data_IF_825145788835
#
_entry.id   IF_825145788835
#
_cell.length_a   1.000
_cell.length_b   1.000
_cell.length_c   1.000
_cell.angle_alpha   90.00
_cell.angle_beta   90.00
_cell.angle_gamma   90.00
#
_symmetry.space_group_name_H-M   'P 1'
#
loop_
_entity.id
_entity.type
_entity.pdbx_description
1 polymer ?
#
# COMPACT_ATOMS: atom_id res chain seq x y z
N UNK A 1 18.01 -17.25 -4.13
CA UNK A 1 18.67 -16.21 -4.18
C UNK A 1 18.50 -15.27 -2.76
N UNK A 2 19.12 -15.02 -1.71
CA UNK A 2 19.08 -13.91 -0.46
C UNK A 2 18.30 -12.78 -0.81
N UNK A 3 17.42 -13.05 -0.48
CA UNK A 3 16.30 -10.88 -0.45
C UNK A 3 16.97 -10.44 0.89
N UNK A 4 17.16 -9.04 -0.07
CA UNK A 4 17.89 -8.02 1.33
C UNK A 4 16.82 -7.76 2.33
N UNK A 5 17.19 -7.91 3.74
CA UNK A 5 16.62 -7.11 4.74
C UNK A 5 15.59 -6.11 4.39
N UNK A 6 15.55 -5.25 3.92
CA UNK A 6 14.72 -3.78 3.60
C UNK A 6 13.84 -5.14 2.78
N UNK A 7 14.21 -5.03 1.45
CA UNK A 7 12.63 -5.61 0.57
C UNK A 7 12.00 -6.50 1.08
N UNK A 8 12.29 -7.41 2.32
CA UNK A 8 11.36 -8.42 2.89
C UNK A 8 10.75 -7.79 3.96
N UNK A 9 11.24 -6.77 4.50
CA UNK A 9 10.64 -5.81 5.65
C UNK A 9 9.90 -5.00 5.12
N UNK A 10 10.02 -4.30 3.94
CA UNK A 10 8.89 -3.22 2.94
C UNK A 10 7.61 -4.21 2.60
N UNK A 11 7.97 -5.03 1.90
CA UNK A 11 7.26 -6.16 1.42
C UNK A 11 6.04 -6.63 2.51
N UNK A 12 6.68 -6.93 3.39
CA UNK A 12 5.87 -7.60 4.68
C UNK A 12 5.10 -6.51 5.52
N UNK A 13 5.70 -5.43 5.41
CA UNK A 13 5.08 -4.42 6.25
C UNK A 13 4.08 -4.00 5.63
N UNK A 14 3.81 -3.81 4.22
CA UNK A 14 2.59 -3.79 3.03
C UNK A 14 1.92 -4.62 3.34
N UNK A 15 1.66 -6.13 2.96
CA UNK A 15 0.75 -7.08 3.03
C UNK A 15 -0.10 -7.11 4.18
N UNK A 16 0.63 -6.83 5.53
CA UNK A 16 0.16 -6.32 6.78
C UNK A 16 -0.96 -4.83 7.16
N UNK A 17 -0.51 -4.28 5.94
CA UNK A 17 -1.23 -2.80 6.14
C UNK A 17 -2.48 -3.03 5.35
N UNK A 18 -2.04 -3.79 4.28
CA UNK A 18 -3.33 -3.78 3.12
C UNK A 18 -4.09 -5.42 3.26
N UNK A 19 -4.65 -5.67 3.88
CA UNK A 19 -5.11 -6.70 3.72
C UNK A 19 -5.71 -7.01 2.84
N UNK A 20 -6.21 -6.33 1.64
CA UNK A 20 -7.27 -6.68 0.81
C UNK A 20 -7.47 -7.91 0.05
N UNK A 21 -6.16 -8.63 -0.55
CA UNK A 21 -6.31 -9.61 -0.91
C UNK A 21 -4.62 -10.65 -1.08
N UNK A 22 -4.47 -12.00 -0.67
CA UNK A 22 -3.63 -12.35 -1.02
C UNK A 22 -2.41 -12.64 -2.19
N UNK A 23 -3.62 -12.01 -3.20
CA UNK A 23 -3.49 -11.53 -4.64
C UNK A 23 -2.78 -9.76 -5.15
N UNK A 24 -2.81 -9.33 -3.72
CA UNK A 24 -2.56 -7.75 -4.02
C UNK A 24 -1.27 -7.47 -4.27
N UNK A 25 -0.97 -6.45 -5.33
CA UNK A 25 0.51 -6.53 -5.98
C UNK A 25 1.35 -7.94 -6.92
N UNK A 26 0.80 -8.86 -7.08
CA UNK A 26 0.84 -9.69 -8.23
C UNK A 26 1.56 -9.62 -9.32
N UNK A 27 1.03 -8.36 -10.13
CA UNK A 27 0.70 -7.97 -11.21
C UNK A 27 1.93 -6.72 -11.13
N UNK A 28 2.24 -5.90 -10.51
CA UNK A 28 2.61 -5.21 -10.19
C UNK A 28 3.31 -4.89 -8.70
N UNK A 29 4.92 -4.65 -8.42
CA UNK A 29 5.44 -4.81 -6.69
C UNK A 29 4.92 -3.36 -6.44
N UNK A 30 4.57 -3.38 -5.04
CA UNK A 30 4.32 -2.14 -4.04
C UNK A 30 5.87 -1.54 -3.85
N UNK A 31 6.72 -1.94 -4.02
CA UNK A 31 8.14 -1.69 -4.16
C UNK A 31 8.66 -0.82 -5.17
N UNK A 32 9.45 0.21 -4.95
CA UNK A 32 10.37 0.42 -6.08
C UNK A 32 11.76 0.02 -5.74
N UNK A 33 12.66 0.07 -6.87
CA UNK A 33 14.30 0.12 -6.37
C UNK A 33 14.51 2.09 -7.12
N UNK A 34 15.45 2.39 -6.25
CA UNK A 34 16.27 3.84 -6.55
C UNK A 34 17.55 3.59 -5.81
N UNK A 35 18.33 4.23 -6.37
CA UNK A 35 19.84 4.52 -7.01
C UNK A 35 20.68 3.99 -5.16
N UNK A 36 19.58 4.66 -4.13
CA UNK A 36 19.89 4.48 -2.90
C UNK A 36 19.33 3.31 -2.00
N UNK A 37 18.65 2.38 -2.45
CA UNK A 37 17.82 1.45 -1.72
C UNK A 37 16.27 0.90 -2.56
N UNK A 38 15.42 0.45 -1.80
CA UNK A 38 14.09 -0.32 -1.87
C UNK A 38 13.10 1.18 -1.49
N UNK A 39 12.32 1.48 -1.88
CA UNK A 39 11.06 2.43 -1.29
C UNK A 39 9.82 1.77 -1.99
N UNK A 40 8.38 2.41 -0.92
CA UNK A 40 7.43 2.12 -1.14
C UNK A 40 7.16 3.19 -2.48
N UNK A 41 6.53 2.32 -3.44
CA UNK A 41 5.94 3.60 -4.44
C UNK A 41 4.73 4.42 -4.40
N UNK A 42 5.04 5.64 -4.54
CA UNK A 42 4.25 6.31 -3.78
C UNK A 42 2.69 6.54 -3.81
N UNK A 43 2.08 6.07 -4.53
CA UNK A 43 1.06 6.03 -4.89
C UNK A 43 0.39 4.39 -3.58
N UNK A 44 1.22 3.98 -3.27
CA UNK A 44 1.56 2.92 -2.03
C UNK A 44 1.12 3.33 -0.89
N UNK A 45 2.44 4.30 -0.87
CA UNK A 45 2.57 5.43 0.67
C UNK A 45 1.14 6.16 0.34
N UNK A 46 0.87 6.60 -0.43
CA UNK A 46 -0.51 7.60 -0.34
C UNK A 46 -2.10 7.07 0.18
N UNK A 47 -1.97 5.62 -0.61
CA UNK A 47 -2.68 4.70 0.23
C UNK A 47 -2.93 4.34 1.31
N UNK A 48 -1.92 3.67 1.81
CA UNK A 48 -1.68 3.62 3.36
C UNK A 48 -2.12 4.76 4.24
N UNK A 49 -1.59 5.76 4.40
CA UNK A 49 -1.90 6.86 4.86
C UNK A 49 -3.39 7.73 4.65
N UNK A 50 -3.68 6.91 3.35
CA UNK A 50 -5.56 7.45 3.65
C UNK A 50 -6.42 6.40 3.88
N UNK A 51 -5.76 4.90 4.25
CA UNK A 51 -6.55 3.85 4.99
C UNK A 51 -6.52 4.54 6.26
N UNK A 52 -5.63 5.18 6.80
CA UNK A 52 -5.30 5.44 8.36
C UNK A 52 -6.04 6.71 8.50
N UNK A 53 -6.41 7.37 7.80
CA UNK A 53 -7.41 8.28 8.18
C UNK A 53 -8.46 8.72 9.50
N UNK A 54 -8.43 9.35 10.48
CA UNK A 54 -9.45 9.25 11.48
C UNK A 54 -10.74 9.30 11.37
N UNK A 55 -10.86 9.69 10.52
CA UNK A 55 -12.53 9.90 9.98
C UNK A 55 -13.36 8.51 9.26
N UNK A 56 -12.43 7.72 8.77
CA UNK A 56 -12.56 6.28 8.51
C UNK A 56 -13.23 5.29 9.41
N UNK A 57 -14.19 4.51 9.31
CA UNK A 57 -14.39 3.57 10.37
C UNK A 57 -13.59 2.53 10.72
N UNK A 58 -13.23 1.96 11.69
CA UNK A 58 -12.32 0.84 12.05
C UNK A 58 -12.03 -0.25 11.17
N UNK A 59 -13.70 -0.62 10.28
CA UNK A 59 -13.62 -1.26 9.26
C UNK A 59 -14.51 -1.60 8.77
N UNK A 60 -14.16 -1.88 7.42
CA UNK A 60 -15.33 -1.70 6.43
C UNK A 60 -15.15 -3.22 5.19
N UNK A 61 -15.92 -3.65 5.28
CA UNK A 61 -16.66 -4.52 3.67
C UNK A 61 -16.90 -4.52 2.90
N UNK A 62 -17.75 -3.10 2.87
CA UNK A 62 -18.51 -2.83 1.47
C UNK A 62 -17.31 -2.11 0.47
N UNK A 63 -17.61 -2.75 -0.39
CA UNK A 63 -16.23 -2.37 -1.83
C UNK A 63 -16.07 -1.12 -2.05
N UNK A 64 -17.84 -0.12 -2.20
CA UNK A 64 -17.10 1.22 -2.46
C UNK A 64 -16.10 2.08 -1.52
N UNK A 65 -15.64 1.59 -0.14
CA UNK A 65 -14.78 1.48 0.42
C UNK A 65 -13.23 1.86 -0.01
N UNK A 66 -12.93 1.14 -0.73
CA UNK A 66 -12.01 1.23 -2.09
C UNK A 66 -12.06 2.63 -2.76
N UNK A 67 -13.09 2.69 -3.12
CA UNK A 67 -13.52 3.90 -4.60
C UNK A 67 -13.37 5.75 -3.35
N UNK A 68 -13.96 5.88 -1.85
CA UNK A 68 -13.66 6.46 -0.74
C UNK A 68 -11.97 6.83 -0.69
N UNK A 69 -11.44 5.79 -0.61
CA UNK A 69 -9.87 5.67 -0.61
C UNK A 69 -9.42 6.72 -1.72
N UNK A 70 -9.44 6.18 -2.77
CA UNK A 70 -9.05 6.74 -3.96
C UNK A 70 -9.30 8.22 -4.34
N UNK A 71 -10.56 8.61 -3.44
CA UNK A 71 -10.90 9.77 -3.64
C UNK A 71 -10.05 10.74 -2.79
N UNK A 72 -9.74 9.98 -1.58
CA UNK A 72 -9.10 10.87 -0.72
C UNK A 72 -7.67 10.65 -0.81
N UNK A 73 -7.08 10.31 -1.47
CA UNK A 73 -5.54 10.08 -2.10
C UNK A 73 -5.36 11.56 -2.68
N UNK A 74 -6.44 11.84 -2.91
CA UNK A 74 -6.35 13.20 -3.59
C UNK A 74 -6.21 12.76 -5.53
N UNK A 75 -6.61 13.41 -6.31
CA UNK A 75 -6.21 13.09 -7.77
C UNK A 75 -4.60 12.86 -7.86
N UNK A 76 -4.55 11.80 -8.02
CA UNK A 76 -2.88 11.48 -8.44
C UNK A 76 -2.41 12.03 -9.81
N UNK A 77 -1.93 13.40 -9.58
CA UNK A 77 -1.58 14.46 -10.65
C UNK A 77 0.34 14.03 -10.97
#
# INVERSE_FOLDING_TARGET
QAVSAETLALSQAVQVILLWSDMAFSDRSALAVVEDGVILRPEIGALIRAAYDPVLPAVASDPAHALRLAARMGGLQ
#
